data_IF_874806394911
#
_entry.id   IF_874806394911
#
_cell.length_a   1.000
_cell.length_b   1.000
_cell.length_c   1.000
_cell.angle_alpha   90.00
_cell.angle_beta   90.00
_cell.angle_gamma   90.00
#
_symmetry.space_group_name_H-M   'P 1'
#
loop_
_entity.id
_entity.type
_entity.pdbx_description
1 polymer ?
#
# COMPACT_ATOMS: atom_id res chain seq x y z
N UNK A 1 16.02 6.56 -2.21
CA UNK A 1 15.52 5.31 -3.58
C UNK A 1 14.08 5.48 -3.51
N UNK A 2 13.63 5.19 -5.11
CA UNK A 2 12.64 4.98 -5.30
C UNK A 2 11.85 3.82 -5.10
N UNK A 3 10.54 3.73 -4.55
CA UNK A 3 9.96 2.01 -4.70
C UNK A 3 9.75 1.58 -5.59
N UNK A 4 10.58 0.10 -6.02
CA UNK A 4 10.37 -0.06 -7.25
C UNK A 4 8.92 -1.14 -7.40
N UNK A 5 8.66 -0.66 -8.58
CA UNK A 5 7.08 -0.96 -9.21
C UNK A 5 6.83 -2.99 -9.04
N UNK A 6 8.10 -3.13 -9.04
CA UNK A 6 8.38 -5.02 -8.84
C UNK A 6 8.39 -5.42 -7.10
N UNK A 7 8.03 -4.14 -6.24
CA UNK A 7 8.36 -4.82 -5.02
C UNK A 7 8.04 -5.89 -4.44
N UNK A 8 6.88 -6.17 -4.71
CA UNK A 8 5.70 -7.59 -4.79
C UNK A 8 6.01 -8.28 -5.84
N UNK A 9 5.63 -9.92 -5.18
CA UNK A 9 5.30 -10.54 -6.49
C UNK A 9 4.18 -10.55 -7.19
N UNK A 10 3.18 -9.38 -6.49
CA UNK A 10 1.98 -9.57 -6.97
C UNK A 10 1.68 -8.05 -7.82
N UNK A 11 2.16 -7.23 -7.33
CA UNK A 11 2.64 -5.74 -8.34
C UNK A 11 3.45 -6.26 -10.06
N UNK A 12 4.81 -7.30 -9.38
CA UNK A 12 4.96 -7.86 -10.22
C UNK A 12 4.42 -8.38 -11.77
N UNK A 13 3.47 -9.57 -10.97
CA UNK A 13 2.31 -10.24 -11.48
C UNK A 13 2.06 -9.58 -12.75
N UNK A 14 0.68 -8.70 -11.95
CA UNK A 14 -0.41 -7.59 -12.04
C UNK A 14 0.34 -6.67 -13.07
N UNK A 15 1.88 -6.19 -13.04
CA UNK A 15 2.03 -5.32 -14.07
C UNK A 15 1.83 -3.94 -13.42
N UNK A 16 1.47 -3.20 -12.36
CA UNK A 16 1.35 -2.36 -11.43
C UNK A 16 1.58 -2.20 -9.76
N UNK A 17 1.81 -0.94 -9.37
CA UNK A 17 1.68 -0.88 -7.61
C UNK A 17 -0.11 -1.09 -7.69
N UNK A 18 0.08 -1.96 -6.23
CA UNK A 18 -1.27 -1.83 -5.27
C UNK A 18 -1.28 -0.86 -4.95
N UNK A 19 -1.95 0.44 -4.30
CA UNK A 19 -2.02 0.93 -3.61
C UNK A 19 -3.45 0.73 -2.87
N UNK A 20 -3.18 1.20 -1.25
CA UNK A 20 -4.61 1.37 -0.53
C UNK A 20 -5.08 2.77 -0.48
N UNK A 21 -5.73 3.03 0.10
CA UNK A 21 -6.50 4.55 0.94
C UNK A 21 -6.29 4.28 2.50
N UNK A 22 -5.98 4.84 3.38
CA UNK A 22 -5.69 5.18 4.72
C UNK A 22 -6.36 4.09 5.19
N UNK A 23 -8.03 4.18 4.68
CA UNK A 23 -9.76 3.61 5.69
C UNK A 23 -9.32 2.05 4.77
N UNK A 24 -8.75 1.90 3.52
CA UNK A 24 -8.33 0.52 3.22
C UNK A 24 -7.28 0.02 3.76
N UNK A 25 -6.07 0.09 4.42
CA UNK A 25 -4.84 -0.39 4.51
C UNK A 25 -4.85 -1.35 5.47
N UNK A 26 -6.25 -0.64 6.91
CA UNK A 26 -6.10 -2.53 7.79
C UNK A 26 -6.84 -3.49 7.12
N UNK A 27 -7.81 -4.02 6.18
CA UNK A 27 -8.24 -4.60 5.85
C UNK A 27 -7.40 -5.41 4.85
N UNK A 28 -6.83 -4.65 3.74
CA UNK A 28 -5.15 -4.84 3.05
C UNK A 28 -3.98 -5.72 3.52
N UNK A 29 -3.67 -5.08 5.15
CA UNK A 29 -3.19 -5.70 6.22
C UNK A 29 -3.14 -6.86 6.18
N UNK A 30 -4.22 -7.25 6.68
CA UNK A 30 -4.91 -8.88 6.93
C UNK A 30 -4.94 -9.64 6.53
N UNK A 31 -5.21 -9.27 4.88
CA UNK A 31 -5.46 -10.33 3.68
C UNK A 31 -4.14 -10.98 2.92
N UNK A 32 -3.42 -10.01 2.72
CA UNK A 32 -1.98 -10.26 2.27
C UNK A 32 -0.94 -10.40 3.04
N UNK A 33 -0.80 -10.04 4.13
CA UNK A 33 0.32 -9.96 5.28
C UNK A 33 0.33 -10.76 6.66
N UNK A 34 -1.02 -11.13 6.60
CA UNK A 34 -1.50 -11.88 7.76
C UNK A 34 -0.97 -13.08 8.13
N UNK A 35 0.36 -13.60 7.22
CA UNK A 35 1.78 -14.02 8.34
C UNK A 35 3.24 -13.38 8.55
N UNK A 36 2.93 -12.24 8.56
CA UNK A 36 4.22 -11.73 8.58
C UNK A 36 3.59 -10.83 9.97
N UNK A 37 4.85 -10.84 10.30
CA UNK A 37 5.30 -10.35 12.35
C UNK A 37 5.67 -8.57 11.97
N UNK A 38 6.22 -7.96 10.84
CA UNK A 38 6.35 -6.91 10.53
C UNK A 38 6.14 -6.36 9.53
N UNK A 39 5.41 -4.97 9.23
CA UNK A 39 4.75 -4.89 7.84
C UNK A 39 5.22 -2.92 8.13
N UNK A 40 5.80 -2.63 6.81
CA UNK A 40 5.96 -1.79 6.56
C UNK A 40 5.16 -0.65 5.51
N UNK A 41 4.10 0.48 6.54
CA UNK A 41 3.52 1.18 5.71
C UNK A 41 4.06 2.67 5.11
N UNK A 42 3.83 2.70 3.90
CA UNK A 42 4.64 3.72 3.56
C UNK A 42 3.20 4.59 3.09
N UNK A 43 3.17 5.86 3.59
CA UNK A 43 2.56 6.78 3.26
C UNK A 43 2.72 7.62 2.02
N UNK A 44 1.94 8.29 1.11
CA UNK A 44 2.43 8.40 -0.37
C UNK A 44 1.98 9.63 -0.41
N UNK A 45 2.07 10.92 -0.85
CA UNK A 45 1.36 12.11 -1.66
C UNK A 45 0.71 11.89 -2.22
N UNK A 46 -0.62 12.02 -2.62
CA UNK A 46 -1.04 11.73 -4.00
C UNK A 46 -0.85 12.92 -5.22
N UNK A 47 -0.93 13.68 -4.93
CA UNK A 47 -0.97 15.02 -5.70
C UNK A 47 0.54 14.74 -6.21
N UNK A 48 1.98 14.40 -5.67
CA UNK A 48 3.41 14.28 -6.29
C UNK A 48 3.16 12.68 -6.91
N UNK A 49 2.45 11.79 -6.78
CA UNK A 49 2.30 10.34 -7.53
C UNK A 49 1.32 10.61 -8.44
N UNK A 50 0.66 11.64 -8.42
CA UNK A 50 -0.27 11.94 -10.27
C UNK A 50 0.66 12.98 -11.29
N UNK A 51 1.52 13.40 -10.30
CA UNK A 51 2.57 14.45 -10.88
C UNK A 51 3.91 14.03 -11.54
N UNK A 52 3.86 12.18 -10.88
CA UNK A 52 5.05 11.33 -11.91
C UNK A 52 4.87 10.86 -12.57
N UNK A 53 5.57 10.00 -13.37
CA UNK A 53 5.93 9.35 -14.76
C UNK A 53 4.74 8.39 -15.02
N UNK A 54 4.32 8.05 -13.68
CA UNK A 54 3.38 6.68 -13.90
C UNK A 54 1.82 6.73 -13.82
N UNK A 55 1.24 6.41 -15.01
CA UNK A 55 -0.31 6.47 -14.44
C UNK A 55 -1.40 6.07 -13.24
N UNK A 56 -1.72 6.53 -13.00
CA UNK A 56 -2.70 6.43 -11.06
C UNK A 56 -4.01 5.94 -11.66
N UNK A 57 -4.45 4.97 -12.04
CA UNK A 57 -5.98 4.30 -12.05
C UNK A 57 -6.62 3.89 -10.94
N UNK A 58 -7.98 4.22 -10.65
CA UNK A 58 -8.46 3.73 -9.98
C UNK A 58 -9.34 2.70 -10.28
N UNK A 59 -9.55 1.95 -9.34
CA UNK A 59 -10.13 0.50 -10.00
C UNK A 59 -10.77 -0.24 -9.08
N UNK A 60 -11.64 -0.73 -9.59
CA UNK A 60 -13.11 -1.83 -8.79
C UNK A 60 -12.50 -3.07 -8.38
N UNK A 61 -12.33 -3.28 -7.56
CA UNK A 61 -11.81 -4.81 -6.34
C UNK A 61 -13.22 -5.07 -6.47
N UNK A 62 -13.62 -6.23 -6.92
CA UNK A 62 -14.17 -7.23 -6.54
C UNK A 62 -15.09 -6.91 -4.91
N UNK A 63 -16.18 -6.78 -4.55
CA UNK A 63 -16.51 -6.64 -2.84
C UNK A 63 -15.65 -5.51 -1.77
N UNK A 64 -14.69 -4.78 -2.67
CA UNK A 64 -13.98 -4.35 -1.83
C UNK A 64 -13.55 -2.64 -1.98
N UNK A 65 -14.36 -2.40 -2.78
CA UNK A 65 -13.91 -0.81 -3.41
C UNK A 65 -13.29 -0.33 -4.49
N UNK A 66 -12.77 0.70 -4.29
CA UNK A 66 -12.15 1.53 -5.69
C UNK A 66 -10.86 0.93 -4.75
N UNK A 67 -9.93 0.87 -5.75
CA UNK A 67 -8.39 0.80 -5.29
C UNK A 67 -7.48 1.58 -6.31
N UNK A 68 -6.53 2.10 -5.81
CA UNK A 68 -5.01 3.01 -6.77
C UNK A 68 -4.31 1.83 -7.39
N UNK A 69 -4.33 2.07 -8.65
CA UNK A 69 -2.99 0.74 -9.28
C UNK A 69 -2.79 2.42 -9.60
N UNK A 70 -0.85 2.28 -9.62
CA UNK A 70 0.09 3.01 -10.70
C UNK A 70 0.82 1.81 -11.61
N UNK A 71 0.69 2.43 -13.01
CA UNK A 71 1.00 1.72 -13.93
C UNK A 71 2.11 2.47 -14.30
N UNK A 72 3.27 1.66 -14.99
CA UNK A 72 4.08 1.84 -15.50
C UNK A 72 5.37 2.60 -14.68
N UNK A 73 5.53 3.10 -13.73
CA UNK A 73 6.61 3.42 -13.40
C UNK A 73 6.75 3.38 -11.74
N UNK A 74 8.06 3.39 -10.96
CA UNK A 74 8.16 3.37 -9.48
C UNK A 74 7.78 4.44 -8.95
N UNK A 75 7.08 4.53 -7.31
CA UNK A 75 6.93 5.60 -7.11
C UNK A 75 8.46 6.07 -6.74
N UNK A 76 8.50 7.34 -7.00
CA UNK A 76 9.28 8.49 -6.41
C UNK A 76 9.54 8.55 -5.17
N UNK A 77 10.96 8.54 -4.86
CA UNK A 77 11.49 9.01 -3.33
C UNK A 77 11.01 10.12 -2.86
N UNK A 78 10.39 11.44 -3.45
CA UNK A 78 9.89 12.49 -3.57
C UNK A 78 8.68 12.48 -2.79
N UNK A 79 7.91 11.36 -3.72
CA UNK A 79 6.23 11.33 -3.00
C UNK A 79 5.93 10.61 -1.87
N UNK A 80 7.21 10.03 -1.25
CA UNK A 80 6.73 9.03 0.17
C UNK A 80 7.14 10.52 1.12
N UNK A 81 6.06 9.98 1.96
CA UNK A 81 5.77 11.48 3.29
C UNK A 81 6.30 10.90 4.31
N UNK A 82 6.06 9.51 4.55
CA UNK A 82 6.17 8.95 5.75
C UNK A 82 6.39 7.50 5.53
N UNK A 83 7.37 6.85 6.30
CA UNK A 83 7.65 5.24 6.91
C UNK A 83 7.05 4.77 7.81
N UNK A 84 6.50 3.84 8.10
CA UNK A 84 6.49 3.57 9.71
C UNK A 84 6.65 1.84 9.39
N UNK A 85 7.13 1.19 10.64
CA UNK A 85 7.37 -0.07 10.70
C UNK A 85 6.40 -0.57 12.16
N UNK A 86 5.77 -0.83 11.68
CA UNK A 86 4.87 -1.78 12.79
C UNK A 86 5.17 -2.94 12.75
N UNK A 87 4.85 -3.95 14.15
CA UNK A 87 5.17 -5.00 14.52
C UNK A 87 4.28 -5.67 15.09
N UNK A 88 3.72 -6.75 14.96
CA UNK A 88 2.61 -7.56 15.95
C UNK A 88 2.95 -8.38 16.36
N UNK A 89 2.73 -8.94 17.83
CA UNK A 89 3.02 -10.56 18.17
C UNK A 89 1.83 -10.94 17.94
N UNK A 90 2.42 -12.65 18.74
CA UNK A 90 1.71 -13.38 18.15
C UNK A 90 -0.21 -13.19 18.87
N UNK A 91 -1.16 -13.85 18.15
CA UNK A 91 -2.58 -13.15 18.68
C UNK A 91 -3.32 -11.80 18.31
N UNK A 92 -2.23 -10.85 17.58
CA UNK A 92 -2.34 -9.43 17.34
C UNK A 92 -2.63 -9.92 16.08
N UNK A 93 -3.80 -9.07 15.66
CA UNK A 93 -4.96 -9.14 13.95
C UNK A 93 -4.19 -7.71 13.18
N UNK A 94 -3.54 -7.74 12.17
CA UNK A 94 -2.97 -6.39 11.58
C UNK A 94 -5.02 -5.34 11.35
N UNK A 95 -5.88 -5.87 11.13
CA UNK A 95 -6.99 -4.97 11.09
C UNK A 95 -6.93 -3.77 12.10
N UNK A 96 -6.85 -4.41 13.35
CA UNK A 96 -7.18 -4.33 14.65
C UNK A 96 -6.59 -3.37 14.98
N UNK A 97 -4.92 -3.70 14.61
CA UNK A 97 -3.77 -2.78 14.99
C UNK A 97 -3.70 -1.44 14.39
N UNK A 98 -3.93 -1.63 13.03
CA UNK A 98 -3.35 -0.37 12.05
C UNK A 98 -4.93 0.35 12.36
N UNK A 99 -6.35 0.04 12.10
CA UNK A 99 -7.36 0.76 12.47
C UNK A 99 -6.99 1.90 13.89
N UNK A 100 -6.60 1.28 15.22
CA UNK A 100 -6.42 1.81 15.87
C UNK A 100 -4.69 3.11 15.77
N UNK A 101 -3.93 2.87 14.72
CA UNK A 101 -2.84 3.91 14.21
C UNK A 101 -3.54 5.05 13.52
N UNK A 102 -4.90 5.22 12.71
CA UNK A 102 -5.56 5.86 12.26
C UNK A 102 -6.45 7.19 13.13
N UNK A 103 -6.82 6.58 13.92
CA UNK A 103 -7.51 7.55 15.06
C UNK A 103 -6.76 8.42 15.61
#
# INVERSE_FOLDING_TARGET
MPIPRNLTSVDAADGFIHLSTAAQTPGTAARFFGTSCTLWIVRIDREKLEAGQGELRWEESKNHGVFAHLYGADVAASAVVEVLEERRTEGEEWQELLENLQS
#
